data_IF_582849258916
#
_entry.id   IF_582849258916
#
_cell.length_a   1.000
_cell.length_b   1.000
_cell.length_c   1.000
_cell.angle_alpha   90.00
_cell.angle_beta   90.00
_cell.angle_gamma   90.00
#
_symmetry.space_group_name_H-M   'P 1'
#
loop_
_entity.id
_entity.type
_entity.pdbx_description
1 polymer ?
#
# COMPACT_ATOMS: atom_id res chain seq x y z
N UNK A 1 9.92 -26.51 -66.66
CA UNK A 1 10.04 -25.59 -64.99
C UNK A 1 9.09 -26.21 -64.71
N UNK A 2 9.47 -27.00 -63.19
CA UNK A 2 8.62 -27.90 -62.21
C UNK A 2 7.98 -27.11 -61.34
N UNK A 3 6.37 -27.32 -61.06
CA UNK A 3 5.40 -26.00 -60.65
C UNK A 3 5.41 -26.90 -59.02
N UNK A 4 6.62 -25.62 -58.03
CA UNK A 4 6.32 -25.80 -56.97
C UNK A 4 5.49 -25.11 -55.90
N UNK A 5 5.08 -26.14 -55.25
CA UNK A 5 3.71 -26.16 -54.30
C UNK A 5 3.65 -24.98 -53.53
N UNK A 6 2.35 -24.57 -53.36
CA UNK A 6 1.82 -22.99 -52.33
C UNK A 6 1.71 -23.81 -51.12
N UNK A 7 3.28 -24.44 -50.69
CA UNK A 7 2.80 -24.63 -48.66
C UNK A 7 3.79 -23.55 -48.27
N UNK A 8 3.60 -23.45 -47.20
CA UNK A 8 4.56 -23.03 -46.51
C UNK A 8 5.89 -23.70 -46.69
N UNK A 9 7.41 -23.03 -46.80
CA UNK A 9 8.49 -22.94 -46.50
C UNK A 9 9.17 -23.36 -48.26
N UNK A 10 8.28 -23.46 -49.46
CA UNK A 10 8.77 -23.72 -50.46
C UNK A 10 8.48 -22.42 -51.44
N UNK A 11 8.55 -20.86 -50.79
CA UNK A 11 8.51 -19.82 -50.86
C UNK A 11 9.50 -18.91 -50.24
N UNK A 12 9.80 -17.58 -50.80
CA UNK A 12 11.18 -17.12 -50.47
C UNK A 12 10.38 -16.15 -49.84
N UNK A 13 10.38 -15.40 -48.54
CA UNK A 13 10.29 -14.73 -47.58
C UNK A 13 10.95 -12.65 -47.80
N UNK A 14 10.74 -12.54 -49.06
CA UNK A 14 11.24 -11.44 -49.58
C UNK A 14 10.23 -10.11 -50.16
N UNK A 15 10.42 -9.43 -49.08
CA UNK A 15 9.67 -8.66 -48.56
C UNK A 15 10.01 -7.23 -49.25
N UNK A 16 9.35 -6.55 -50.49
CA UNK A 16 9.51 -5.33 -50.91
C UNK A 16 8.54 -4.29 -50.10
N UNK A 17 9.17 -3.42 -49.55
CA UNK A 17 7.90 -2.12 -48.97
C UNK A 17 7.69 -1.15 -50.38
N UNK A 18 6.32 -1.62 -50.27
CA UNK A 18 5.71 -1.26 -51.57
C UNK A 18 4.27 0.02 -51.17
N UNK A 19 4.28 1.75 -51.91
CA UNK A 19 3.57 2.13 -50.70
C UNK A 19 1.76 1.36 -51.01
N UNK A 20 0.84 1.78 -50.29
CA UNK A 20 -0.49 0.82 -50.02
C UNK A 20 -1.40 1.67 -51.07
N UNK A 21 -1.62 1.13 -52.25
CA UNK A 21 -2.52 1.76 -52.74
C UNK A 21 -3.87 1.99 -52.55
N UNK A 22 -4.54 3.10 -52.44
CA UNK A 22 -5.42 2.92 -52.09
C UNK A 22 -6.93 2.73 -53.08
N UNK A 23 -7.19 1.57 -52.70
CA UNK A 23 -8.34 0.70 -53.22
C UNK A 23 -10.09 0.94 -52.87
N UNK A 24 -10.38 2.27 -52.03
CA UNK A 24 -11.97 2.20 -51.51
C UNK A 24 -11.37 4.13 -51.70
N UNK A 25 -12.78 4.41 -51.90
CA UNK A 25 -13.22 6.01 -52.07
C UNK A 25 -14.52 5.60 -51.41
N UNK A 26 -14.52 6.69 -50.18
CA UNK A 26 -15.45 6.83 -49.12
C UNK A 26 -16.41 8.13 -49.92
N UNK A 27 -18.05 8.01 -50.26
CA UNK A 27 -18.79 9.01 -50.86
C UNK A 27 -19.77 8.95 -50.20
N UNK A 28 -20.25 9.93 -49.59
CA UNK A 28 -21.45 10.05 -48.09
C UNK A 28 -21.13 8.88 -47.46
N UNK A 29 -20.35 8.49 -47.08
CA UNK A 29 -20.47 6.95 -46.24
C UNK A 29 -20.13 5.69 -46.05
N UNK A 30 -20.42 5.49 -47.82
CA UNK A 30 -20.60 4.33 -48.69
C UNK A 30 -19.25 3.95 -48.84
N UNK A 31 -18.53 3.27 -48.87
CA UNK A 31 -17.45 3.11 -49.25
C UNK A 31 -17.41 1.80 -51.31
N UNK A 32 -17.17 2.76 -52.28
CA UNK A 32 -16.84 2.03 -53.37
C UNK A 32 -15.31 1.63 -53.87
N UNK A 33 -15.33 0.08 -54.39
CA UNK A 33 -14.20 0.29 -54.71
C UNK A 33 -13.98 1.02 -56.26
N UNK A 34 -12.61 1.34 -56.43
CA UNK A 34 -11.73 1.94 -57.25
C UNK A 34 -11.64 1.08 -58.19
N UNK A 35 -11.90 0.98 -59.35
CA UNK A 35 -11.30 0.22 -60.58
C UNK A 35 -10.56 0.90 -61.33
N UNK A 36 -9.96 0.07 -62.33
CA UNK A 36 -8.90 0.16 -62.88
C UNK A 36 -9.02 0.89 -64.05
N UNK A 37 -8.85 2.38 -64.20
CA UNK A 37 -9.17 3.15 -65.31
C UNK A 37 -10.15 4.73 -64.42
N UNK A 38 -10.39 4.61 -63.58
CA UNK A 38 -10.93 6.00 -62.91
C UNK A 38 -10.30 7.27 -63.27
N UNK A 39 -11.01 8.26 -64.01
CA UNK A 39 -10.27 9.83 -63.20
C UNK A 39 -9.53 10.30 -62.34
N UNK A 40 -9.89 9.76 -61.58
CA UNK A 40 -9.60 10.28 -60.27
C UNK A 40 -8.14 9.56 -59.56
N UNK A 41 -7.61 8.70 -60.35
CA UNK A 41 -6.61 8.53 -59.55
C UNK A 41 -5.28 9.19 -60.62
N UNK A 42 -5.12 10.33 -60.29
CA UNK A 42 -3.72 11.66 -60.59
C UNK A 42 -2.82 10.81 -59.67
N UNK A 43 -2.09 9.88 -60.36
CA UNK A 43 -0.60 9.35 -59.45
C UNK A 43 0.26 10.78 -59.11
N UNK A 44 0.08 11.01 -57.71
CA UNK A 44 0.87 11.94 -57.32
C UNK A 44 2.73 12.08 -57.97
N UNK A 45 3.32 12.54 -58.46
CA UNK A 45 4.48 12.14 -59.13
C UNK A 45 5.06 12.41 -57.43
N UNK A 46 6.37 11.60 -56.85
CA UNK A 46 7.39 11.52 -55.74
C UNK A 46 7.81 12.79 -55.82
N UNK A 47 6.98 13.69 -55.11
CA UNK A 47 7.87 14.92 -53.87
C UNK A 47 8.61 14.49 -53.11
N UNK A 48 10.12 13.99 -53.61
CA UNK A 48 11.20 14.28 -52.88
C UNK A 48 11.13 14.97 -51.95
N UNK A 49 11.12 14.73 -50.29
CA UNK A 49 11.43 15.35 -49.37
C UNK A 49 12.86 15.41 -49.18
N UNK A 50 13.80 16.05 -50.06
CA UNK A 50 14.87 16.34 -50.10
C UNK A 50 14.82 17.92 -50.33
N UNK A 51 15.32 18.54 -48.94
CA UNK A 51 15.30 20.11 -49.16
C UNK A 51 16.90 20.44 -49.55
N UNK A 52 17.34 20.53 -50.50
CA UNK A 52 18.48 20.56 -51.00
C UNK A 52 18.49 22.77 -50.14
N UNK A 53 18.65 23.19 -49.68
CA UNK A 53 19.36 24.33 -49.21
C UNK A 53 20.14 25.19 -50.19
N UNK A 54 19.88 25.61 -51.23
CA UNK A 54 20.33 26.94 -52.06
C UNK A 54 19.74 28.19 -51.99
N UNK A 55 20.59 29.09 -51.90
CA UNK A 55 20.40 30.63 -51.40
C UNK A 55 19.18 31.15 -52.52
N UNK A 56 17.75 31.64 -52.55
CA UNK A 56 17.41 32.77 -53.55
C UNK A 56 16.07 33.72 -52.34
N UNK A 57 17.37 34.79 -52.35
CA UNK A 57 16.04 35.72 -51.55
C UNK A 57 15.14 36.48 -52.74
N UNK A 58 13.88 35.96 -52.00
CA UNK A 58 13.05 37.09 -53.09
C UNK A 58 11.88 36.70 -51.35
N UNK A 59 12.18 38.40 -51.91
CA UNK A 59 10.90 39.70 -50.83
C UNK A 59 9.76 39.32 -51.43
N UNK A 60 9.05 37.74 -51.30
CA UNK A 60 7.35 38.06 -50.84
C UNK A 60 7.10 38.36 -49.95
N UNK A 61 6.38 39.67 -49.19
CA UNK A 61 5.62 40.03 -48.73
C UNK A 61 4.72 39.12 -48.20
N UNK A 62 4.99 37.69 -47.18
CA UNK A 62 4.02 36.70 -46.77
C UNK A 62 2.72 37.61 -46.14
N UNK A 63 1.66 37.66 -46.71
CA UNK A 63 0.33 37.72 -46.09
C UNK A 63 0.49 37.03 -44.78
N UNK A 64 0.37 37.01 -43.48
CA UNK A 64 0.57 37.10 -42.01
C UNK A 64 -1.06 35.39 -42.00
N UNK A 65 -0.31 34.58 -41.95
CA UNK A 65 -1.54 33.60 -42.01
C UNK A 65 -2.65 34.11 -41.34
N UNK A 66 -4.04 34.57 -42.11
CA UNK A 66 -5.35 34.32 -41.52
C UNK A 66 -5.50 34.02 -40.05
N UNK A 67 -5.93 34.36 -38.86
CA UNK A 67 -6.38 32.65 -37.75
C UNK A 67 -7.51 32.49 -38.58
N UNK A 68 -7.18 31.08 -38.63
CA UNK A 68 -8.64 30.24 -38.98
C UNK A 68 -9.54 30.47 -37.58
N UNK A 69 -10.88 30.86 -37.97
CA UNK A 69 -11.94 30.94 -37.21
C UNK A 69 -12.14 29.98 -36.22
N UNK A 70 -11.98 29.50 -34.80
CA UNK A 70 -11.79 29.08 -34.08
C UNK A 70 -12.91 28.50 -33.93
N UNK A 71 -12.92 26.82 -34.31
CA UNK A 71 -14.44 26.11 -34.41
C UNK A 71 -14.98 26.31 -33.11
N UNK A 72 -16.47 26.74 -33.04
CA UNK A 72 -17.34 27.03 -32.14
C UNK A 72 -16.69 25.80 -31.12
N UNK A 73 -16.50 26.44 -30.07
CA UNK A 73 -16.19 25.43 -28.52
C UNK A 73 -17.48 25.13 -28.56
N UNK A 74 -18.10 24.57 -29.05
CA UNK A 74 -19.43 23.12 -28.44
C UNK A 74 -18.90 22.25 -27.07
N UNK A 75 -19.95 22.80 -26.14
CA UNK A 75 -19.31 21.68 -24.58
C UNK A 75 -19.08 20.45 -25.35
N UNK A 76 -17.98 19.88 -25.35
CA UNK A 76 -18.05 18.50 -25.36
C UNK A 76 -18.83 17.64 -24.54
N UNK A 77 -18.48 16.61 -25.19
CA UNK A 77 -20.20 15.34 -24.70
C UNK A 77 -19.20 15.15 -22.94
N UNK A 78 -20.27 14.81 -22.14
CA UNK A 78 -19.96 14.73 -20.41
C UNK A 78 -19.09 13.31 -20.98
N UNK A 79 -19.10 12.32 -21.87
CA UNK A 79 -18.38 11.56 -21.32
C UNK A 79 -16.69 11.73 -22.52
N UNK A 80 -16.55 12.88 -23.00
CA UNK A 80 -15.06 13.59 -23.26
C UNK A 80 -14.44 13.92 -21.95
N UNK A 81 -15.53 14.83 -21.44
CA UNK A 81 -14.93 15.70 -20.52
C UNK A 81 -14.83 15.20 -19.02
N UNK A 82 -15.68 13.63 -18.55
CA UNK A 82 -15.61 12.84 -17.70
C UNK A 82 -14.27 11.84 -17.67
N UNK A 83 -14.05 11.79 -18.76
CA UNK A 83 -13.21 10.24 -19.46
C UNK A 83 -12.44 10.03 -17.67
N UNK A 84 -12.68 9.08 -17.43
CA UNK A 84 -11.46 8.43 -16.01
C UNK A 84 -11.82 9.07 -14.87
N UNK A 85 -12.60 9.84 -15.47
CA UNK A 85 -13.25 10.52 -13.43
C UNK A 85 -14.19 9.43 -12.97
N UNK A 86 -13.55 9.00 -12.01
CA UNK A 86 -13.94 8.04 -11.36
C UNK A 86 -13.81 8.71 -9.86
N UNK A 87 -15.25 8.70 -8.63
CA UNK A 87 -15.64 8.70 -7.83
C UNK A 87 -15.72 7.82 -6.98
N UNK A 88 -14.21 7.95 -5.69
CA UNK A 88 -14.24 6.68 -5.23
C UNK A 88 -15.26 6.91 -3.61
N UNK A 89 -15.92 5.72 -2.75
CA UNK A 89 -16.60 6.23 -2.00
C UNK A 89 -16.25 5.16 -1.03
N UNK A 90 -16.10 5.05 0.50
CA UNK A 90 -15.83 4.08 1.47
C UNK A 90 -16.83 4.03 2.16
N UNK A 91 -17.73 2.73 2.02
CA UNK A 91 -18.87 2.37 2.68
C UNK A 91 -18.81 0.94 3.74
N UNK A 92 -19.87 0.57 4.24
CA UNK A 92 -19.73 -0.88 4.62
C UNK A 92 -21.31 -1.23 4.28
N UNK A 93 -21.58 -2.43 4.69
CA UNK A 93 -23.16 -3.19 4.89
C UNK A 93 -22.70 -4.02 6.19
N UNK A 94 -24.60 -4.04 6.77
CA UNK A 94 -24.17 -5.14 7.50
C UNK A 94 -24.88 -6.74 7.22
N UNK A 95 -24.31 -7.84 7.41
CA UNK A 95 -24.73 -9.22 7.08
C UNK A 95 -25.43 -9.31 8.20
N UNK A 96 -26.38 -10.02 8.52
CA UNK A 96 -27.26 -10.88 9.29
C UNK A 96 -26.88 -12.46 9.09
N UNK A 97 -25.53 -12.98 10.59
CA UNK A 97 -25.44 -14.34 10.09
C UNK A 97 -26.31 -15.32 11.19
N UNK A 98 -26.40 -16.42 10.94
CA UNK A 98 -27.42 -17.18 11.82
C UNK A 98 -27.10 -18.45 12.22
N UNK A 99 -26.82 -18.63 13.60
CA UNK A 99 -26.36 -19.83 13.69
C UNK A 99 -24.57 -19.94 14.30
N UNK A 100 -23.79 -18.96 14.33
CA UNK A 100 -22.82 -18.71 14.48
C UNK A 100 -22.62 -18.28 16.59
N UNK A 101 -21.78 -19.08 17.03
CA UNK A 101 -21.35 -18.66 18.41
C UNK A 101 -20.37 -17.82 18.51
N UNK A 102 -19.58 -17.28 17.54
CA UNK A 102 -18.94 -16.20 17.73
C UNK A 102 -19.35 -14.43 17.16
N UNK A 103 -20.91 -14.62 16.69
CA UNK A 103 -21.10 -13.60 16.09
C UNK A 103 -22.52 -13.39 15.41
N UNK A 104 -23.42 -12.40 15.88
CA UNK A 104 -24.95 -12.30 15.33
C UNK A 104 -25.26 -11.44 14.11
N UNK A 105 -23.82 -10.93 13.75
CA UNK A 105 -23.60 -9.84 12.20
C UNK A 105 -22.46 -9.92 12.20
N UNK A 106 -22.01 -9.38 10.58
CA UNK A 106 -20.64 -9.06 10.22
C UNK A 106 -21.13 -7.54 9.19
N UNK A 107 -19.79 -6.75 9.62
CA UNK A 107 -19.62 -5.95 8.95
C UNK A 107 -18.80 -5.97 7.67
N UNK A 108 -18.90 -6.05 6.53
CA UNK A 108 -18.09 -5.67 5.52
C UNK A 108 -18.14 -4.74 5.03
N UNK A 109 -17.15 -4.43 4.64
CA UNK A 109 -16.32 -3.14 4.18
C UNK A 109 -16.27 -3.21 2.59
N UNK A 110 -16.81 -1.95 2.02
CA UNK A 110 -17.04 -1.74 0.68
C UNK A 110 -16.43 -0.70 0.16
N UNK A 111 -16.21 -0.39 -1.25
CA UNK A 111 -15.59 0.64 -1.79
C UNK A 111 -17.02 0.72 -3.13
N UNK A 112 -17.67 1.96 -3.46
CA UNK A 112 -18.30 2.29 -4.68
C UNK A 112 -17.70 3.49 -5.10
N UNK A 113 -17.49 2.59 -6.47
CA UNK A 113 -17.40 3.53 -7.19
C UNK A 113 -18.64 4.10 -8.25
N UNK A 114 -18.61 5.44 -8.28
CA UNK A 114 -19.46 5.86 -9.13
C UNK A 114 -18.38 7.18 -10.11
N UNK A 115 -18.69 6.02 -11.34
CA UNK A 115 -18.10 6.91 -12.95
C UNK A 115 -18.98 7.82 -13.75
N UNK A 116 -18.38 9.03 -13.55
CA UNK A 116 -19.18 10.15 -14.17
C UNK A 116 -19.15 10.31 -15.66
N UNK A 117 -18.77 9.16 -16.16
CA UNK A 117 -18.73 9.41 -18.03
C UNK A 117 -20.04 8.97 -17.97
N UNK A 118 -20.39 8.07 -17.32
CA UNK A 118 -21.86 7.06 -17.84
C UNK A 118 -22.80 7.13 -16.23
N UNK A 119 -22.45 7.86 -15.22
CA UNK A 119 -23.56 7.49 -14.24
C UNK A 119 -23.95 6.17 -13.56
N UNK A 120 -22.77 5.42 -14.22
CA UNK A 120 -22.57 4.07 -13.60
C UNK A 120 -22.11 3.71 -12.26
N UNK A 121 -22.65 2.36 -11.88
CA UNK A 121 -21.88 2.15 -10.39
C UNK A 121 -21.50 1.00 -10.25
N UNK A 122 -20.07 0.56 -9.66
CA UNK A 122 -19.32 -0.33 -9.31
C UNK A 122 -19.50 -0.86 -7.84
N UNK A 123 -19.36 -1.88 -7.27
CA UNK A 123 -19.09 -2.12 -5.37
C UNK A 123 -18.09 -3.17 -5.32
N UNK A 124 -17.18 -2.97 -4.46
CA UNK A 124 -15.98 -3.49 -4.40
C UNK A 124 -16.10 -4.24 -3.16
N UNK A 125 -15.98 -5.07 -2.73
CA UNK A 125 -15.08 -5.60 -1.78
C UNK A 125 -13.91 -5.91 -1.29
N UNK A 126 -13.10 -5.82 -0.89
CA UNK A 126 -11.86 -5.97 -0.49
C UNK A 126 -11.50 -7.19 0.28
N UNK A 127 -10.41 -7.98 -0.16
CA UNK A 127 -10.00 -9.13 -0.23
C UNK A 127 -9.35 -8.96 1.53
N UNK A 128 -9.51 -9.67 2.40
CA UNK A 128 -9.12 -9.49 3.61
C UNK A 128 -8.83 -11.08 4.06
N UNK A 129 -7.38 -11.68 4.35
CA UNK A 129 -7.15 -12.52 4.38
C UNK A 129 -7.22 -13.46 5.52
N UNK A 130 -7.67 -15.10 5.11
CA UNK A 130 -8.46 -16.09 5.42
C UNK A 130 -9.38 -15.84 5.98
N UNK A 131 -10.50 -14.57 5.21
CA UNK A 131 -11.72 -14.47 5.71
C UNK A 131 -12.86 -15.29 5.91
N UNK A 132 -12.26 -16.39 4.62
CA UNK A 132 -13.17 -17.84 4.43
C UNK A 132 -14.39 -17.51 3.29
N UNK A 133 -14.69 -16.07 2.83
CA UNK A 133 -15.64 -15.57 2.30
C UNK A 133 -15.25 -14.99 1.14
N UNK A 134 -16.08 -15.24 -0.34
CA UNK A 134 -15.48 -15.06 -1.55
C UNK A 134 -15.70 -13.53 -1.43
N UNK A 135 -14.49 -12.75 -1.79
CA UNK A 135 -14.11 -11.52 -2.22
C UNK A 135 -13.93 -10.73 -3.05
N UNK A 136 -14.03 -9.54 -3.42
CA UNK A 136 -14.08 -9.00 -4.93
C UNK A 136 -14.84 -8.13 -5.38
N UNK A 137 -15.57 -8.10 -6.53
CA UNK A 137 -16.29 -7.25 -7.40
C UNK A 137 -17.68 -8.00 -6.57
N UNK A 138 -18.26 -7.08 -6.13
CA UNK A 138 -19.71 -7.35 -5.27
C UNK A 138 -20.63 -6.81 -6.59
N UNK A 139 -20.53 -5.76 -6.37
CA UNK A 139 -21.63 -5.46 -7.88
C UNK A 139 -20.71 -5.14 -9.28
N UNK A 140 -21.10 -5.38 -10.56
CA UNK A 140 -20.45 -4.80 -11.35
C UNK A 140 -20.44 -3.96 -11.98
N UNK A 141 -19.96 -3.11 -12.94
CA UNK A 141 -20.12 -1.85 -13.58
C UNK A 141 -21.26 -1.55 -14.10
N UNK A 142 -22.39 -0.98 -13.76
CA UNK A 142 -23.87 -0.92 -14.24
C UNK A 142 -24.84 0.32 -13.96
N UNK A 143 -25.32 0.75 -14.80
CA UNK A 143 -26.21 2.14 -14.19
C UNK A 143 -26.75 1.60 -13.19
N UNK A 144 -26.97 1.77 -11.97
CA UNK A 144 -28.39 1.19 -11.18
C UNK A 144 -29.63 2.15 -10.93
N UNK A 145 -30.86 1.07 -10.49
CA UNK A 145 -32.10 1.83 -10.37
C UNK A 145 -31.84 2.00 -9.05
N UNK A 146 -32.41 2.69 -8.83
CA UNK A 146 -32.79 3.39 -7.01
C UNK A 146 -34.28 2.89 -7.13
N UNK A 147 -35.14 3.57 -8.07
CA UNK A 147 -37.09 2.74 -8.06
C UNK A 147 -37.06 2.31 -9.26
N UNK A 148 -37.94 1.83 -9.90
CA UNK A 148 -38.86 1.21 -11.05
C UNK A 148 -38.35 2.51 -12.48
N UNK A 149 -37.66 3.43 -12.17
CA UNK A 149 -37.52 4.28 -13.05
C UNK A 149 -36.43 5.44 -12.91
N UNK A 150 -36.01 5.28 -11.67
CA UNK A 150 -34.99 6.95 -10.82
C UNK A 150 -33.49 5.63 -10.87
N UNK A 151 -32.60 6.14 -11.86
CA UNK A 151 -31.39 5.95 -11.28
C UNK A 151 -30.65 6.94 -10.11
N UNK A 152 -29.23 6.24 -9.71
CA UNK A 152 -29.09 6.63 -8.77
C UNK A 152 -28.20 7.81 -9.30
N UNK A 153 -28.30 8.80 -8.75
CA UNK A 153 -27.53 10.09 -8.90
C UNK A 153 -26.33 10.48 -7.90
N UNK A 154 -25.23 11.20 -8.70
CA UNK A 154 -24.20 12.06 -7.98
C UNK A 154 -25.31 12.47 -6.45
N UNK A 155 -25.98 13.18 -6.47
CA UNK A 155 -26.78 13.34 -5.35
C UNK A 155 -27.08 12.93 -3.95
N UNK A 156 -27.19 11.23 -4.59
CA UNK A 156 -27.47 10.05 -3.58
C UNK A 156 -26.39 9.64 -2.58
N UNK A 157 -25.22 10.28 -3.30
CA UNK A 157 -24.02 9.71 -2.46
C UNK A 157 -23.30 11.08 -1.68
N UNK A 158 -23.26 11.19 -0.45
CA UNK A 158 -22.60 11.56 0.84
C UNK A 158 -22.39 11.23 1.96
N UNK A 159 -21.29 11.87 2.55
CA UNK A 159 -20.82 11.16 3.91
C UNK A 159 -21.96 11.01 4.97
N UNK A 160 -21.93 9.51 5.66
CA UNK A 160 -23.24 9.54 6.26
C UNK A 160 -24.57 9.20 5.51
N UNK A 161 -24.54 9.37 4.15
CA UNK A 161 -26.02 8.42 3.89
C UNK A 161 -25.92 6.76 3.69
N UNK A 162 -27.24 6.61 3.61
CA UNK A 162 -27.13 5.11 3.53
C UNK A 162 -28.49 5.06 2.28
N UNK A 163 -27.58 4.15 1.63
CA UNK A 163 -28.17 3.73 0.01
C UNK A 163 -28.06 2.57 -0.12
N UNK A 164 -29.39 1.75 -0.58
CA UNK A 164 -30.22 0.50 -0.89
C UNK A 164 -29.76 0.25 -2.67
N UNK A 165 -29.34 -0.61 -2.50
CA UNK A 165 -28.88 -1.43 -3.83
C UNK A 165 -28.85 -2.51 -3.89
N UNK A 166 -29.69 -3.32 -4.74
CA UNK A 166 -30.32 -4.73 -4.75
C UNK A 166 -30.50 -5.33 -3.67
N UNK A 167 -31.65 -4.52 -2.78
CA UNK A 167 -32.29 -5.28 -1.97
C UNK A 167 -30.78 -4.98 0.12
N UNK A 168 -29.99 -4.58 -0.60
CA UNK A 168 -28.83 -4.30 0.52
C UNK A 168 -28.61 -2.50 0.99
N UNK A 169 -28.10 -2.51 1.69
CA UNK A 169 -27.88 -0.88 2.41
C UNK A 169 -26.81 -1.28 3.27
N UNK A 170 -25.83 -0.19 2.14
CA UNK A 170 -25.04 0.28 2.05
C UNK A 170 -25.08 1.93 2.73
N UNK A 171 -23.99 1.94 4.21
CA UNK A 171 -23.43 3.01 4.40
C UNK A 171 -22.42 3.92 4.28
N UNK A 172 -22.67 5.11 3.76
CA UNK A 172 -21.00 5.73 3.42
C UNK A 172 -20.54 6.32 4.35
N UNK A 173 -19.24 6.05 4.31
CA UNK A 173 -18.38 6.77 6.21
C UNK A 173 -18.11 7.53 5.46
N UNK A 174 -16.64 7.27 4.37
CA UNK A 174 -15.78 8.14 4.11
C UNK A 174 -15.56 8.20 2.06
N UNK A 175 -14.73 9.38 1.69
CA UNK A 175 -14.30 9.19 0.51
C UNK A 175 -12.65 9.20 0.05
N UNK A 176 -12.69 9.13 -0.92
CA UNK A 176 -11.35 9.68 -1.04
C UNK A 176 -10.79 10.70 -1.23
N UNK A 177 -9.75 11.34 -1.14
CA UNK A 177 -9.15 12.65 -1.67
C UNK A 177 -9.38 13.54 -2.72
N UNK A 178 -9.29 12.73 -3.86
CA UNK A 178 -9.81 13.12 -5.08
C UNK A 178 -11.23 13.33 -5.22
N UNK A 179 -12.08 12.17 -4.24
CA UNK A 179 -13.44 12.39 -4.76
C UNK A 179 -13.96 13.88 -4.11
N UNK A 180 -13.69 13.74 -3.09
CA UNK A 180 -13.72 15.30 -1.64
C UNK A 180 -13.19 16.37 -2.52
N UNK A 181 -12.36 16.85 -3.12
CA UNK A 181 -11.99 17.72 -4.14
C UNK A 181 -12.73 18.21 -4.94
N UNK A 182 -13.39 17.17 -5.73
CA UNK A 182 -14.38 17.36 -6.69
C UNK A 182 -15.68 17.51 -6.24
N UNK A 183 -16.20 16.97 -5.17
CA UNK A 183 -17.26 17.37 -4.45
C UNK A 183 -17.25 18.73 -4.10
N UNK A 184 -16.11 19.43 -3.44
CA UNK A 184 -15.65 20.95 -2.70
C UNK A 184 -15.75 21.68 -4.36
N UNK A 185 -15.06 21.70 -5.56
CA UNK A 185 -15.05 22.33 -6.43
C UNK A 185 -16.24 22.18 -7.67
N UNK A 186 -16.73 21.01 -7.61
CA UNK A 186 -17.80 21.03 -8.56
C UNK A 186 -19.75 21.00 -8.21
N UNK A 187 -20.20 20.53 -6.95
CA UNK A 187 -20.57 20.79 -6.09
C UNK A 187 -20.89 21.39 -5.33
N UNK A 188 -19.94 22.44 -4.65
CA UNK A 188 -19.66 23.01 -3.94
C UNK A 188 -20.27 22.78 -2.24
N UNK A 189 -19.91 21.55 -2.08
CA UNK A 189 -20.51 20.66 -0.60
C UNK A 189 -19.41 21.09 0.36
N UNK A 190 -19.53 21.12 1.38
CA UNK A 190 -18.52 21.88 2.39
C UNK A 190 -17.91 20.20 3.17
N UNK A 191 -16.73 20.61 3.38
CA UNK A 191 -15.68 19.16 3.61
C UNK A 191 -16.72 18.43 4.65
N UNK A 192 -17.28 17.46 4.93
CA UNK A 192 -17.96 16.93 6.06
C UNK A 192 -16.47 15.82 6.45
N UNK A 193 -16.53 15.77 7.69
CA UNK A 193 -15.03 14.90 8.25
C UNK A 193 -15.54 13.22 8.07
N UNK A 194 -14.65 12.26 7.73
CA UNK A 194 -15.02 11.39 7.78
C UNK A 194 -15.68 10.23 8.85
N UNK A 195 -16.46 9.44 8.99
CA UNK A 195 -16.86 8.56 9.92
C UNK A 195 -16.13 7.08 10.22
N UNK A 196 -16.10 7.18 11.54
CA UNK A 196 -15.43 5.69 11.73
C UNK A 196 -16.05 4.20 10.92
N UNK A 197 -15.89 3.50 10.71
CA UNK A 197 -16.47 2.21 10.82
C UNK A 197 -17.00 1.36 11.92
N UNK A 198 -18.07 1.09 11.90
CA UNK A 198 -18.33 0.11 13.10
C UNK A 198 -17.55 -0.76 13.79
N UNK A 199 -17.58 -1.18 15.18
CA UNK A 199 -16.52 -2.08 15.85
C UNK A 199 -17.02 -3.32 14.83
N UNK A 200 -16.61 -4.28 14.44
CA UNK A 200 -17.12 -5.53 14.16
C UNK A 200 -16.61 -6.46 15.40
N UNK A 201 -16.88 -7.17 16.46
CA UNK A 201 -16.58 -7.71 17.50
C UNK A 201 -16.04 -9.47 17.41
N UNK A 202 -16.46 -9.49 15.61
CA UNK A 202 -15.51 -10.90 15.21
C UNK A 202 -13.86 -10.35 14.24
N UNK A 203 -13.73 -9.18 14.19
CA UNK A 203 -13.29 -8.45 13.15
C UNK A 203 -11.89 -8.32 14.99
N UNK A 204 -12.35 -7.70 16.13
CA UNK A 204 -11.58 -7.14 17.12
C UNK A 204 -10.94 -8.64 17.88
N UNK A 205 -12.01 -9.70 17.79
CA UNK A 205 -11.81 -10.96 18.78
C UNK A 205 -10.45 -11.48 17.86
N UNK A 206 -10.59 -12.01 16.35
CA UNK A 206 -9.68 -12.34 15.35
C UNK A 206 -8.00 -11.81 15.03
N UNK A 207 -8.39 -10.53 15.70
CA UNK A 207 -7.47 -10.23 15.58
C UNK A 207 -6.17 -10.02 17.19
N UNK A 208 -6.98 -9.81 18.01
CA UNK A 208 -6.34 -10.41 19.05
C UNK A 208 -6.26 -12.18 19.45
N UNK A 209 -6.97 -12.81 18.63
CA UNK A 209 -6.45 -14.52 18.74
C UNK A 209 -4.86 -14.47 17.79
N UNK A 210 -5.04 -13.98 16.53
CA UNK A 210 -4.22 -13.88 15.98
C UNK A 210 -2.56 -13.32 16.33
N UNK A 211 -2.96 -11.99 17.19
CA UNK A 211 -1.89 -11.69 17.84
C UNK A 211 -1.41 -12.36 18.96
N UNK A 212 -2.29 -13.33 19.77
CA UNK A 212 -1.55 -13.94 21.07
C UNK A 212 -0.98 -15.00 20.54
N UNK A 213 -1.48 -15.86 19.02
CA UNK A 213 -1.05 -17.15 18.79
C UNK A 213 0.28 -17.00 17.72
N UNK A 214 0.52 -15.53 17.36
CA UNK A 214 1.68 -15.08 16.12
C UNK A 214 2.69 -14.89 17.90
N UNK A 215 2.55 -14.73 19.01
CA UNK A 215 3.65 -13.66 19.57
C UNK A 215 4.09 -12.09 18.93
N UNK A 216 2.76 -11.76 18.38
CA UNK A 216 3.27 -10.31 17.79
C UNK A 216 2.37 -9.10 18.70
N UNK A 217 1.86 -9.66 19.71
CA UNK A 217 1.55 -8.76 20.82
C UNK A 217 2.60 -7.41 21.07
N UNK A 218 2.04 -6.32 20.58
CA UNK A 218 3.09 -4.95 20.87
C UNK A 218 2.93 -4.66 22.05
N UNK A 219 2.34 -4.45 22.96
CA UNK A 219 2.44 -4.52 24.73
C UNK A 219 3.07 -5.58 25.22
N UNK A 220 3.56 -6.89 24.53
CA UNK A 220 4.11 -7.87 25.87
C UNK A 220 5.41 -8.27 25.19
N UNK A 221 6.08 -7.06 26.13
CA UNK A 221 7.92 -7.77 26.29
C UNK A 221 7.59 -9.41 26.61
N UNK A 222 7.59 -10.28 25.67
CA UNK A 222 7.86 -11.66 26.32
C UNK A 222 9.48 -11.87 26.43
N UNK A 223 9.35 -11.26 27.83
CA UNK A 223 10.82 -12.02 28.83
C UNK A 223 10.09 -13.35 28.78
N UNK A 224 10.17 -13.98 28.29
CA UNK A 224 10.22 -15.21 27.97
C UNK A 224 11.53 -15.94 28.84
N UNK A 225 11.14 -16.24 30.09
CA UNK A 225 12.51 -16.85 30.31
C UNK A 225 12.74 -18.18 29.55
N UNK A 226 13.78 -17.96 28.13
CA UNK A 226 13.58 -19.52 27.00
C UNK A 226 13.96 -20.36 28.32
N UNK A 227 13.05 -21.20 27.82
CA UNK A 227 12.85 -22.66 28.39
C UNK A 227 13.98 -23.25 28.36
N UNK A 228 15.39 -24.60 29.09
CA UNK A 228 16.71 -24.59 29.73
C UNK A 228 16.71 -25.78 27.73
N UNK A 229 15.73 -26.33 27.59
CA UNK A 229 15.54 -27.19 26.48
C UNK A 229 15.55 -26.53 25.01
N UNK A 230 14.75 -25.14 24.89
CA UNK A 230 15.07 -24.04 23.81
C UNK A 230 16.14 -23.60 23.58
N UNK A 231 17.04 -23.25 24.72
CA UNK A 231 18.26 -22.59 24.62
C UNK A 231 19.37 -23.91 24.64
N UNK A 232 19.39 -25.01 24.71
CA UNK A 232 20.14 -26.10 24.20
C UNK A 232 19.57 -26.47 22.86
N UNK A 233 18.68 -26.54 22.09
CA UNK A 233 18.13 -26.63 21.16
C UNK A 233 18.78 -25.49 20.01
N UNK A 234 19.08 -24.32 20.33
CA UNK A 234 19.83 -23.07 19.98
C UNK A 234 21.08 -23.32 19.64
N UNK A 235 21.66 -23.60 20.36
CA UNK A 235 22.64 -24.26 21.27
C UNK A 235 23.48 -25.31 19.82
N UNK A 236 22.68 -26.38 20.21
CA UNK A 236 22.93 -27.42 19.20
C UNK A 236 22.42 -27.18 17.49
N UNK A 237 21.91 -26.17 17.22
CA UNK A 237 22.01 -25.33 15.90
C UNK A 237 23.04 -24.33 15.49
N UNK A 238 23.59 -24.21 16.54
CA UNK A 238 24.96 -23.26 16.33
C UNK A 238 24.46 -21.79 16.87
N UNK A 239 23.11 -21.80 17.37
CA UNK A 239 23.07 -20.24 18.14
C UNK A 239 24.21 -20.39 19.39
N UNK A 240 25.00 -20.48 19.74
CA UNK A 240 25.39 -19.99 20.80
C UNK A 240 25.74 -18.30 22.01
N UNK A 241 25.05 -17.37 21.03
CA UNK A 241 25.13 -16.17 21.31
C UNK A 241 24.45 -15.27 22.09
N UNK A 242 24.17 -15.16 23.82
CA UNK A 242 23.25 -14.82 24.66
C UNK A 242 24.05 -13.31 24.56
N UNK A 243 22.97 -12.26 23.79
CA UNK A 243 23.34 -10.91 23.87
C UNK A 243 22.50 -10.28 24.60
N UNK A 244 21.74 -10.86 25.61
CA UNK A 244 21.08 -10.50 26.86
C UNK A 244 21.98 -8.92 27.95
N UNK A 245 22.98 -9.32 28.10
CA UNK A 245 24.36 -8.36 28.62
C UNK A 245 24.76 -7.16 28.21
N UNK A 246 24.63 -7.10 26.83
CA UNK A 246 25.31 -6.36 25.40
C UNK A 246 24.41 -4.59 26.21
N UNK A 247 23.37 -4.81 26.41
CA UNK A 247 22.65 -3.20 26.23
C UNK A 247 23.49 -2.69 27.25
N UNK A 248 24.00 -3.18 28.46
CA UNK A 248 24.17 -3.10 30.34
C UNK A 248 25.78 -2.55 29.80
N UNK A 249 26.19 -3.70 29.09
CA UNK A 249 28.45 -3.51 28.69
C UNK A 249 28.16 -2.06 28.11
N UNK A 250 27.56 -1.40 26.56
CA UNK A 250 27.74 -0.67 25.97
C UNK A 250 27.22 0.88 26.45
N UNK A 251 26.10 0.64 27.70
CA UNK A 251 25.90 1.96 28.28
C UNK A 251 26.84 2.10 29.20
N UNK A 252 27.07 1.25 30.61
CA UNK A 252 27.62 1.16 31.74
C UNK A 252 29.48 0.90 31.76
N UNK A 253 29.87 0.54 30.59
CA UNK A 253 31.31 0.09 30.81
C UNK A 253 32.19 1.17 31.41
N UNK A 254 32.78 0.70 32.46
CA UNK A 254 33.77 1.43 33.31
C UNK A 254 32.96 2.45 34.15
N UNK A 255 32.03 2.11 34.57
CA UNK A 255 31.18 2.40 35.54
C UNK A 255 31.12 1.72 36.49
N UNK A 256 31.74 2.32 37.60
CA UNK A 256 31.77 1.14 38.99
C UNK A 256 31.15 2.09 40.14
N UNK A 257 29.95 1.74 40.83
CA UNK A 257 29.86 2.48 41.94
C UNK A 257 31.17 2.23 43.41
N UNK A 258 31.82 3.02 44.06
CA UNK A 258 32.63 2.37 44.89
C UNK A 258 32.05 2.75 46.19
N UNK A 259 31.50 1.93 47.09
CA UNK A 259 31.10 2.14 48.54
C UNK A 259 32.12 1.61 49.63
N UNK A 260 32.28 2.53 50.66
CA UNK A 260 33.23 2.31 51.63
C UNK A 260 31.92 1.49 52.43
N UNK A 261 32.18 0.31 53.13
CA UNK A 261 31.60 -0.28 54.43
C UNK A 261 32.46 -0.58 55.23
N UNK A 262 31.20 -1.12 56.19
CA UNK A 262 32.59 -1.32 57.85
C UNK A 262 31.78 -2.52 58.35
N UNK A 263 32.26 -3.35 58.79
CA UNK A 263 31.82 -5.08 59.07
C UNK A 263 32.14 -4.83 60.71
N UNK A 264 30.99 -4.73 61.53
CA UNK A 264 30.87 -4.77 63.05
C UNK A 264 30.73 -6.09 63.77
N UNK A 265 31.55 -6.95 63.77
CA UNK A 265 31.85 -7.85 64.44
C UNK A 265 32.07 -8.24 65.81
N UNK A 266 32.39 -6.78 66.62
CA UNK A 266 32.86 -7.31 67.83
C UNK A 266 31.95 -7.86 68.70
N UNK A 267 30.72 -8.03 68.84
CA UNK A 267 29.94 -8.62 69.73
C UNK A 267 30.28 -10.30 69.89
N UNK A 268 30.78 -10.89 68.70
CA UNK A 268 31.46 -12.17 68.77
C UNK A 268 32.65 -12.34 69.85
N UNK A 269 32.89 -13.65 70.41
CA UNK A 269 33.99 -13.85 71.36
C UNK A 269 35.59 -13.09 70.73
N UNK A 270 35.73 -13.30 69.01
CA UNK A 270 37.00 -13.49 68.51
C UNK A 270 36.69 -11.98 67.30
N UNK A 271 35.69 -11.44 67.19
CA UNK A 271 35.03 -10.50 66.14
C UNK A 271 35.93 -9.22 66.88
N UNK A 272 36.33 -8.44 65.43
CA UNK A 272 36.59 -7.27 65.46
C UNK A 272 36.41 -6.46 64.56
N UNK A 273 36.47 -4.99 64.17
CA UNK A 273 35.92 -4.03 63.04
C UNK A 273 36.59 -3.91 62.13
N UNK A 274 36.06 -4.28 60.92
CA UNK A 274 36.38 -4.53 59.60
C UNK A 274 36.14 -3.61 58.78
N UNK A 275 37.20 -2.91 57.84
CA UNK A 275 37.07 -1.99 56.48
C UNK A 275 36.96 -2.63 55.69
N UNK A 276 36.03 -2.41 54.54
CA UNK A 276 35.82 -2.79 52.95
C UNK A 276 35.49 -1.71 52.23
N UNK A 277 35.81 -2.25 50.67
CA UNK A 277 35.07 -1.31 49.79
C UNK A 277 34.87 -2.41 49.16
N UNK A 278 33.23 -1.49 48.74
CA UNK A 278 32.18 -2.70 47.91
C UNK A 278 32.38 -1.94 46.25
N UNK A 279 32.46 -2.85 45.21
CA UNK A 279 32.64 -2.09 44.06
C UNK A 279 31.13 -2.94 43.42
N UNK A 280 30.51 -2.13 42.63
CA UNK A 280 29.37 -2.55 42.03
C UNK A 280 29.26 -2.16 40.96
N UNK A 281 28.91 -3.17 40.25
CA UNK A 281 29.08 -3.13 38.36
C UNK A 281 28.15 -2.88 37.71
N UNK A 282 28.05 -1.66 37.38
CA UNK A 282 26.27 -1.00 36.83
C UNK A 282 26.51 -2.01 35.12
N UNK A 283 27.57 -2.90 34.51
CA UNK A 283 27.40 -3.61 33.34
C UNK A 283 26.52 -4.85 33.45
N UNK A 284 26.58 -5.82 34.50
CA UNK A 284 25.96 -7.04 35.33
C UNK A 284 25.38 -7.20 36.00
N UNK A 285 25.26 -5.78 36.85
CA UNK A 285 24.18 -5.78 38.16
C UNK A 285 25.55 -6.89 39.48
N UNK A 286 26.81 -7.01 38.98
CA UNK A 286 27.84 -7.83 40.16
C UNK A 286 28.15 -6.66 40.85
N UNK A 287 28.73 -7.81 42.22
CA UNK A 287 29.46 -6.84 43.19
C UNK A 287 31.19 -7.74 43.61
N UNK A 288 32.17 -6.92 43.74
CA UNK A 288 33.07 -7.39 44.28
C UNK A 288 33.54 -6.84 45.33
N UNK A 289 34.05 -7.04 46.74
CA UNK A 289 34.43 -7.08 47.98
C UNK A 289 35.93 -7.36 48.61
N UNK A 290 36.47 -5.99 48.11
CA UNK A 290 37.31 -5.66 48.75
C UNK A 290 38.41 -5.47 50.00
N UNK A 291 39.14 -6.42 50.37
CA UNK A 291 39.45 -6.08 51.98
C UNK A 291 40.69 -4.89 51.65
N UNK A 292 40.51 -3.87 52.92
CA UNK A 292 41.52 -2.64 52.74
C UNK A 292 42.70 -3.26 54.07
N UNK A 293 43.63 -3.70 53.39
CA UNK A 293 45.19 -3.72 54.18
C UNK A 293 45.26 -2.68 54.96
N UNK A 294 45.16 -2.86 56.78
CA UNK A 294 46.10 -2.57 57.28
C UNK A 294 47.29 -2.36 57.86
N UNK A 295 48.13 -1.77 58.17
CA UNK A 295 49.80 -1.83 58.41
C UNK A 295 49.55 -2.26 60.12
N UNK A 296 50.31 -3.46 60.63
CA UNK A 296 50.74 -4.59 61.12
C UNK A 296 48.99 -4.96 62.13
N UNK A 297 48.64 -5.32 61.21
CA UNK A 297 46.45 -5.78 61.24
C UNK A 297 46.58 -6.78 62.10
N UNK A 298 47.89 -7.92 62.06
CA UNK A 298 47.74 -9.46 62.04
C UNK A 298 47.01 -9.89 61.23
N UNK A 299 46.72 -9.84 60.40
CA UNK A 299 46.06 -10.63 59.45
C UNK A 299 46.95 -10.74 58.13
N UNK A 300 46.86 -11.90 57.38
CA UNK A 300 46.98 -12.53 55.97
C UNK A 300 46.47 -11.12 54.87
N UNK A 301 47.56 -10.76 54.28
CA UNK A 301 46.76 -10.23 52.95
C UNK A 301 46.30 -10.48 51.44
N UNK A 302 45.60 -11.19 51.82
CA UNK A 302 44.19 -11.47 50.83
C UNK A 302 43.58 -10.01 50.44
N UNK A 303 43.93 -10.08 49.16
CA UNK A 303 43.22 -9.01 48.33
C UNK A 303 41.87 -8.61 48.06
N UNK A 304 40.89 -9.76 48.20
CA UNK A 304 39.48 -10.08 48.34
C UNK A 304 38.74 -10.87 48.97
N UNK A 305 37.42 -10.21 49.46
CA UNK A 305 36.76 -10.98 50.73
C UNK A 305 36.29 -11.80 49.67
N UNK A 306 35.36 -11.09 48.79
CA UNK A 306 34.39 -11.80 47.95
C UNK A 306 34.46 -11.30 46.34
N UNK A 307 34.62 -12.14 45.10
CA UNK A 307 34.68 -12.39 43.94
C UNK A 307 33.65 -12.26 43.29
N UNK A 308 33.61 -11.77 42.17
CA UNK A 308 32.58 -11.18 41.23
C UNK A 308 32.23 -12.30 40.83
#
# INVERSE_FOLDING_TARGET
MEAIPNLPNYRTNRHTNRPKKQVFKYVNGIAFPIQDGDPAVKERPLASTLRESSNATSLMVGAKPQPKPKAPSGDAATFVKNCNDVLCFYGYFKESVTESALENHRVRKCDIYYYLEDDSIQVNEHKQENSGIPQGTFIRRHQVQKNEDEFFTLDDFDIGASITIYGRTFHVVSCNAATKRYLERTLGRPPVQALPFPADKFEMERVEFMSRETGCDPGARHNIKKNPMKDFAEAKLGNTVNNAGREGFLRFDRKVLRFHAVWDDRGALYGDLQEFKVHYFLTDDTMEVLTVPGANNGRDPYPLLLKR
#
